data_IF_183067369336
#
_entry.id   IF_183067369336
#
_cell.length_a   1.000
_cell.length_b   1.000
_cell.length_c   1.000
_cell.angle_alpha   90.00
_cell.angle_beta   90.00
_cell.angle_gamma   90.00
#
_symmetry.space_group_name_H-M   'P 1'
#
loop_
_entity.id
_entity.type
_entity.pdbx_description
1 polymer ?
#
# COMPACT_ATOMS: atom_id res chain seq x y z
N UNK A 1 57.54 13.96 69.09
CA UNK A 1 56.22 14.12 68.95
C UNK A 1 56.07 15.78 67.85
N UNK A 2 56.39 15.24 67.02
CA UNK A 2 55.48 15.15 65.65
C UNK A 2 54.73 16.42 64.95
N UNK A 3 55.57 16.99 63.79
CA UNK A 3 54.62 17.77 63.35
C UNK A 3 53.48 17.67 62.35
N UNK A 4 52.34 18.04 62.36
CA UNK A 4 51.22 17.64 61.66
C UNK A 4 51.43 18.53 60.22
N UNK A 5 51.77 17.83 59.32
CA UNK A 5 51.38 18.16 57.85
C UNK A 5 49.92 18.19 57.20
N UNK A 6 49.90 19.71 57.11
CA UNK A 6 48.54 19.38 56.45
C UNK A 6 48.82 19.30 54.90
N UNK A 7 48.07 18.14 54.40
CA UNK A 7 47.87 18.18 53.06
C UNK A 7 46.64 18.57 52.67
N UNK A 8 47.14 19.68 51.47
CA UNK A 8 45.73 20.18 50.72
C UNK A 8 45.52 19.54 49.58
N UNK A 9 44.37 18.79 50.05
CA UNK A 9 43.55 17.83 48.97
C UNK A 9 42.91 18.54 47.73
N UNK A 10 43.56 19.02 46.24
CA UNK A 10 42.65 19.59 45.52
C UNK A 10 41.98 18.63 44.56
N UNK A 11 40.46 18.25 45.14
CA UNK A 11 39.89 17.91 44.28
C UNK A 11 39.17 18.41 42.97
N UNK A 12 39.65 18.25 41.91
CA UNK A 12 39.25 18.65 40.13
C UNK A 12 37.98 18.28 40.33
N UNK A 13 36.90 18.23 40.54
CA UNK A 13 35.50 18.22 40.35
C UNK A 13 35.61 18.90 38.34
N UNK A 14 36.14 17.77 38.00
CA UNK A 14 35.03 18.33 36.43
C UNK A 14 33.70 18.21 36.02
N UNK A 15 33.47 19.36 36.42
CA UNK A 15 31.84 19.62 35.80
C UNK A 15 31.64 19.71 34.67
N UNK A 16 31.05 18.27 34.23
CA UNK A 16 30.84 18.07 32.63
C UNK A 16 29.91 18.84 32.47
N UNK A 17 29.29 19.85 32.06
CA UNK A 17 28.59 20.55 31.52
C UNK A 17 28.27 20.08 30.24
N UNK A 18 27.49 19.13 30.66
CA UNK A 18 26.39 18.73 29.45
C UNK A 18 25.32 19.53 29.05
N UNK A 19 25.83 20.49 27.70
CA UNK A 19 25.09 21.76 27.63
C UNK A 19 23.47 20.88 26.26
N UNK A 20 22.52 21.73 26.72
CA UNK A 20 21.57 21.02 25.30
C UNK A 20 21.78 20.71 23.89
N UNK A 21 21.96 19.79 22.86
CA UNK A 21 22.68 19.69 21.72
C UNK A 21 21.63 20.77 20.59
N UNK A 22 22.48 21.81 20.06
CA UNK A 22 21.48 22.51 19.25
C UNK A 22 22.24 22.37 17.48
N UNK A 23 21.27 22.45 16.43
CA UNK A 23 21.53 22.23 15.06
C UNK A 23 21.55 23.39 14.90
N UNK A 24 21.65 24.60 14.02
CA UNK A 24 21.29 25.34 12.79
C UNK A 24 21.32 24.70 11.52
N UNK A 25 19.94 25.00 10.34
CA UNK A 25 19.23 24.59 9.77
C UNK A 25 18.92 25.97 8.87
N UNK A 26 20.02 25.92 7.61
CA UNK A 26 20.04 27.56 7.03
C UNK A 26 19.24 27.43 5.36
N UNK A 27 19.70 25.93 5.18
CA UNK A 27 19.90 25.36 3.08
C UNK A 27 18.72 24.95 2.88
N UNK A 28 17.29 25.20 3.87
CA UNK A 28 15.82 24.70 3.12
C UNK A 28 14.93 25.70 2.26
N UNK A 29 15.99 27.33 2.62
CA UNK A 29 14.76 28.51 2.69
C UNK A 29 15.81 29.37 2.56
N UNK A 30 15.34 29.91 1.30
CA UNK A 30 16.14 31.64 1.48
C UNK A 30 15.71 32.91 2.27
N UNK A 31 13.94 32.58 2.91
CA UNK A 31 13.60 33.13 4.29
C UNK A 31 13.76 32.89 5.24
N UNK A 32 13.58 31.58 5.58
CA UNK A 32 13.36 31.03 6.95
C UNK A 32 14.88 30.37 7.10
N UNK A 33 15.07 30.22 8.76
CA UNK A 33 16.37 29.12 9.13
C UNK A 33 15.64 28.31 10.14
N UNK A 34 16.11 27.07 10.36
CA UNK A 34 15.63 26.41 11.33
C UNK A 34 16.74 26.29 12.47
N UNK A 35 15.92 25.74 13.71
CA UNK A 35 16.75 25.47 14.72
C UNK A 35 16.63 24.37 15.34
N UNK A 36 17.21 23.50 15.42
CA UNK A 36 17.04 21.92 16.20
C UNK A 36 17.53 22.07 17.64
N UNK A 37 16.37 21.86 18.60
CA UNK A 37 17.35 21.45 20.20
C UNK A 37 16.69 20.46 20.88
N UNK A 38 17.64 19.40 20.97
CA UNK A 38 17.75 18.06 21.75
C UNK A 38 17.97 18.37 22.61
N UNK A 39 16.98 17.30 23.58
CA UNK A 39 16.96 17.60 25.01
C UNK A 39 17.80 16.81 25.30
N UNK A 40 18.50 17.50 27.03
CA UNK A 40 19.75 17.00 27.32
C UNK A 40 19.01 14.78 27.83
N UNK A 41 20.55 14.47 27.34
CA UNK A 41 20.12 12.73 27.25
C UNK A 41 19.70 12.00 26.18
N UNK A 42 19.26 12.87 25.49
CA UNK A 42 18.82 12.13 24.07
C UNK A 42 19.57 12.13 22.65
N UNK A 43 20.89 12.94 22.94
CA UNK A 43 21.36 13.15 21.87
C UNK A 43 22.07 11.54 21.03
N UNK A 44 21.92 10.69 21.45
CA UNK A 44 22.44 9.45 21.14
C UNK A 44 21.04 8.68 21.16
N UNK A 45 19.89 9.18 21.39
CA UNK A 45 18.47 8.21 20.82
C UNK A 45 18.17 8.11 19.86
N UNK A 46 17.27 6.83 19.02
CA UNK A 46 17.00 7.03 17.49
C UNK A 46 15.94 7.37 17.94
N UNK A 47 15.08 7.94 18.79
CA UNK A 47 14.02 9.20 18.98
C UNK A 47 14.18 9.81 19.88
N UNK A 48 14.37 11.15 19.48
CA UNK A 48 15.60 12.35 20.25
C UNK A 48 13.94 13.11 20.95
N UNK A 49 14.09 13.24 21.78
CA UNK A 49 13.14 14.09 22.56
C UNK A 49 13.61 15.85 22.10
N UNK A 50 13.17 16.68 21.96
CA UNK A 50 13.48 17.67 21.33
C UNK A 50 12.30 18.77 20.94
N UNK A 51 12.78 20.24 20.30
CA UNK A 51 12.34 21.12 19.34
C UNK A 51 12.85 21.23 18.57
N UNK A 52 11.51 21.77 17.22
CA UNK A 52 12.21 22.59 16.16
C UNK A 52 11.59 23.78 16.02
N UNK A 53 12.46 24.68 15.75
CA UNK A 53 12.12 26.12 15.39
C UNK A 53 12.57 26.17 14.45
N UNK A 54 11.31 27.36 13.48
CA UNK A 54 11.53 28.08 12.02
C UNK A 54 11.64 29.55 12.88
N UNK A 55 12.57 29.93 12.14
CA UNK A 55 13.07 31.91 12.26
C UNK A 55 13.20 32.26 11.35
N UNK A 56 12.12 33.70 11.00
CA UNK A 56 12.74 34.51 9.58
C UNK A 56 14.04 34.86 9.93
N UNK A 57 14.91 34.95 8.72
CA UNK A 57 16.15 35.31 8.82
C UNK A 57 16.55 36.89 8.74
N UNK A 58 15.92 37.43 8.58
CA UNK A 58 16.03 38.96 8.89
C UNK A 58 15.76 39.49 10.04
N UNK A 59 14.52 38.92 10.46
CA UNK A 59 13.75 39.67 12.04
C UNK A 59 14.44 38.47 13.33
N UNK A 60 14.66 37.69 12.78
CA UNK A 60 15.22 36.72 14.28
C UNK A 60 14.14 36.38 14.87
N UNK A 61 12.79 36.27 13.89
CA UNK A 61 11.16 36.33 14.41
C UNK A 61 11.10 34.43 14.60
N UNK A 62 10.84 33.96 15.62
CA UNK A 62 10.14 32.71 15.53
C UNK A 62 8.85 32.69 15.61
N UNK A 63 8.66 31.85 14.21
CA UNK A 63 7.46 31.77 13.51
C UNK A 63 6.39 30.18 14.06
N UNK A 64 7.43 29.47 13.90
CA UNK A 64 6.91 28.02 14.63
C UNK A 64 7.98 27.19 15.24
N UNK A 65 7.53 27.06 16.20
CA UNK A 65 7.64 25.40 17.10
C UNK A 65 7.21 24.50 17.68
N UNK A 66 8.08 23.83 17.13
CA UNK A 66 7.30 22.20 17.70
C UNK A 66 8.13 21.13 18.63
N UNK A 67 7.52 21.21 19.77
CA UNK A 67 8.55 20.10 20.40
C UNK A 67 7.62 18.66 20.29
N UNK A 68 8.68 17.85 20.61
CA UNK A 68 8.29 16.15 20.20
C UNK A 68 8.87 15.52 21.17
N UNK A 69 8.57 14.10 21.45
CA UNK A 69 9.20 13.27 22.08
C UNK A 69 10.12 12.39 21.52
N UNK A 70 9.72 12.24 20.08
CA UNK A 70 10.08 11.39 19.20
C UNK A 70 10.30 11.43 17.54
N UNK A 71 11.61 12.49 17.25
CA UNK A 71 12.19 12.98 16.56
C UNK A 71 13.17 12.20 15.87
N UNK A 72 13.33 12.00 14.66
CA UNK A 72 14.08 11.32 13.94
C UNK A 72 15.05 12.27 12.78
N UNK A 73 16.15 11.91 12.83
CA UNK A 73 17.02 12.85 11.62
C UNK A 73 18.27 11.90 11.45
N UNK A 74 18.91 12.21 10.26
CA UNK A 74 20.41 11.84 10.17
C UNK A 74 21.39 13.26 10.29
N UNK A 75 22.63 12.63 10.27
CA UNK A 75 23.71 14.37 10.06
C UNK A 75 24.53 13.34 8.74
N UNK A 76 24.89 14.62 8.26
CA UNK A 76 25.49 14.33 7.15
C UNK A 76 27.18 14.43 7.39
N UNK A 77 28.18 14.09 6.58
CA UNK A 77 29.53 13.74 6.67
C UNK A 77 29.81 15.27 7.82
N UNK A 78 29.65 16.37 7.52
CA UNK A 78 30.53 17.70 8.07
C UNK A 78 29.28 17.45 9.70
N UNK A 79 28.21 16.67 9.76
CA UNK A 79 27.95 17.04 11.54
C UNK A 79 26.32 17.97 10.98
N UNK A 80 26.02 18.29 10.10
CA UNK A 80 24.84 18.84 9.76
C UNK A 80 23.62 18.35 9.61
N UNK A 81 22.26 18.70 9.95
CA UNK A 81 21.16 18.00 9.88
C UNK A 81 20.83 17.85 8.47
N UNK A 82 20.22 16.88 7.35
CA UNK A 82 20.27 16.71 6.39
C UNK A 82 18.58 17.35 6.05
N UNK A 83 18.78 18.15 5.06
CA UNK A 83 17.32 18.70 4.87
C UNK A 83 16.87 17.99 3.16
N UNK A 84 15.16 18.53 3.18
CA UNK A 84 14.41 18.39 1.63
C UNK A 84 14.88 16.77 1.24
N UNK A 85 15.23 15.82 2.18
CA UNK A 85 15.42 14.52 1.76
C UNK A 85 14.14 13.64 1.77
N UNK A 86 13.36 13.40 0.97
CA UNK A 86 11.79 12.73 0.97
C UNK A 86 12.10 11.76 0.37
N UNK A 87 12.56 10.40 0.83
CA UNK A 87 12.49 9.05 -0.15
C UNK A 87 11.22 8.56 0.54
N UNK A 88 10.59 8.41 -0.71
CA UNK A 88 9.12 7.71 -0.47
C UNK A 88 9.17 5.77 -0.79
N UNK A 89 8.06 4.94 -0.18
CA UNK A 89 7.80 5.53 0.96
C UNK A 89 8.07 4.94 2.29
N UNK A 90 9.35 4.38 1.96
CA UNK A 90 10.50 4.11 3.11
C UNK A 90 11.39 4.17 3.43
N UNK A 91 12.09 5.68 2.97
CA UNK A 91 12.89 6.17 2.84
C UNK A 91 13.25 7.25 3.94
N UNK A 92 14.53 8.05 3.82
CA UNK A 92 14.57 9.03 4.68
C UNK A 92 13.82 10.35 4.39
N UNK A 93 13.34 10.96 5.48
CA UNK A 93 12.75 12.01 5.64
C UNK A 93 13.46 13.19 6.22
N UNK A 94 13.16 14.23 5.97
CA UNK A 94 13.83 15.50 7.18
C UNK A 94 13.35 15.87 7.89
N UNK A 95 13.71 16.59 8.56
CA UNK A 95 13.27 17.37 9.79
C UNK A 95 11.95 18.50 9.49
N UNK A 96 12.78 19.11 8.30
CA UNK A 96 12.14 20.26 7.64
C UNK A 96 12.36 20.02 6.23
N UNK A 97 11.31 19.89 5.52
CA UNK A 97 10.68 19.94 4.42
C UNK A 97 10.56 21.72 3.92
N UNK A 98 10.86 22.09 2.73
CA UNK A 98 10.73 23.10 1.87
C UNK A 98 10.26 22.74 0.67
N UNK A 99 8.62 22.97 0.27
CA UNK A 99 7.70 22.35 -0.97
C UNK A 99 6.70 23.23 -0.91
N UNK A 100 6.38 23.63 -2.50
CA UNK A 100 5.21 24.16 -3.38
C UNK A 100 4.42 23.10 -2.62
N UNK A 101 3.02 22.83 -1.85
CA UNK A 101 2.67 21.53 -1.69
C UNK A 101 1.05 21.67 -1.92
N UNK A 102 1.19 23.14 -2.27
CA UNK A 102 -0.35 23.81 -3.12
C UNK A 102 -0.37 24.44 -4.96
N UNK A 103 0.54 24.23 -4.92
CA UNK A 103 1.00 24.42 -6.39
C UNK A 103 0.92 25.99 -6.78
N UNK A 104 0.96 26.79 -5.98
CA UNK A 104 1.01 28.23 -6.13
C UNK A 104 2.34 28.59 -6.50
N UNK A 105 3.19 28.41 -6.35
CA UNK A 105 4.59 28.71 -7.08
C UNK A 105 5.69 29.10 -5.76
N UNK A 106 4.88 29.08 -4.72
CA UNK A 106 5.85 29.76 -3.21
C UNK A 106 5.81 28.27 -2.32
N UNK A 107 6.98 28.15 -1.96
CA UNK A 107 7.89 27.21 -1.60
C UNK A 107 6.79 27.02 0.29
N UNK A 108 5.87 26.10 0.67
CA UNK A 108 5.62 26.28 2.09
C UNK A 108 6.23 25.52 2.72
N UNK A 109 6.59 25.45 4.38
CA UNK A 109 7.43 24.46 5.44
C UNK A 109 6.46 23.56 5.93
N UNK A 110 7.34 22.35 5.94
CA UNK A 110 6.86 21.15 6.62
C UNK A 110 7.52 21.27 7.17
N UNK A 111 6.94 20.26 8.74
CA UNK A 111 8.27 20.31 10.40
C UNK A 111 7.88 18.96 11.10
N UNK A 112 8.63 17.90 11.25
CA UNK A 112 8.59 16.87 11.83
C UNK A 112 8.20 17.19 13.00
N UNK A 113 6.92 16.66 13.55
CA UNK A 113 6.53 16.61 14.91
C UNK A 113 6.67 15.51 15.70
N UNK A 114 7.14 14.41 15.17
CA UNK A 114 6.91 12.87 15.85
C UNK A 114 7.04 11.74 14.86
N UNK A 115 5.96 10.65 15.55
CA UNK A 115 6.33 9.42 15.16
C UNK A 115 4.68 9.13 14.58
N UNK A 116 3.71 10.22 14.48
CA UNK A 116 2.78 9.85 14.91
C UNK A 116 1.87 8.91 13.61
N UNK A 117 2.28 8.86 12.72
CA UNK A 117 2.08 8.06 11.18
C UNK A 117 2.10 6.64 11.39
N UNK A 118 1.56 5.82 10.31
CA UNK A 118 1.70 4.51 10.35
C UNK A 118 2.62 3.90 10.62
N UNK A 119 2.22 3.03 11.26
CA UNK A 119 3.51 1.83 11.95
C UNK A 119 4.02 2.67 12.95
N UNK A 120 4.00 3.86 13.47
CA UNK A 120 5.37 4.65 14.21
C UNK A 120 6.36 5.36 13.02
N UNK A 121 5.87 5.81 12.17
CA UNK A 121 6.54 6.24 11.17
C UNK A 121 6.47 7.98 11.14
N UNK A 122 7.42 8.57 10.42
CA UNK A 122 7.67 9.83 10.66
C UNK A 122 6.13 10.38 10.50
N UNK A 123 5.84 11.67 11.05
CA UNK A 123 4.72 12.66 11.06
C UNK A 123 5.11 13.65 10.93
N UNK A 124 4.57 14.81 10.82
CA UNK A 124 4.49 16.16 10.46
C UNK A 124 3.24 17.20 10.11
N UNK A 125 3.98 18.62 10.49
CA UNK A 125 2.77 19.90 10.61
C UNK A 125 2.81 20.88 9.43
N UNK A 126 2.28 20.93 8.38
CA UNK A 126 2.30 21.72 7.06
C UNK A 126 1.90 23.23 7.08
N UNK A 127 2.66 24.58 7.23
CA UNK A 127 2.44 25.61 7.13
C UNK A 127 2.83 25.95 5.79
N UNK A 128 1.61 26.72 5.04
CA UNK A 128 1.42 27.59 3.62
C UNK A 128 1.96 28.42 4.09
N UNK A 129 2.44 29.13 2.99
CA UNK A 129 3.16 29.92 2.94
C UNK A 129 2.08 30.87 2.31
N UNK A 130 1.35 32.20 2.77
CA UNK A 130 0.55 33.14 2.71
C UNK A 130 0.51 34.82 2.98
N UNK A 131 0.66 35.58 1.87
CA UNK A 131 1.06 37.26 2.46
C UNK A 131 1.86 37.36 3.42
N UNK A 132 2.86 36.40 2.82
CA UNK A 132 4.24 36.60 3.49
C UNK A 132 4.59 35.88 4.80
N UNK A 133 3.80 35.25 5.41
CA UNK A 133 3.33 34.58 6.62
C UNK A 133 3.40 32.93 6.57
N UNK A 134 4.06 31.85 7.73
CA UNK A 134 3.91 30.79 7.22
C UNK A 134 1.77 30.60 8.28
N UNK A 135 1.09 30.01 7.82
CA UNK A 135 -0.17 29.54 8.11
C UNK A 135 -0.42 28.11 8.35
N UNK A 136 -0.80 27.76 9.44
CA UNK A 136 -1.00 26.24 10.01
C UNK A 136 -1.87 25.52 8.69
N UNK A 137 -1.52 24.68 8.63
CA UNK A 137 -2.84 23.97 7.30
C UNK A 137 -3.04 22.44 8.03
N UNK A 138 -4.06 22.53 8.68
CA UNK A 138 -5.08 21.22 9.17
C UNK A 138 -4.85 20.25 7.86
N UNK A 139 -5.45 21.02 6.87
CA UNK A 139 -5.98 19.78 5.74
C UNK A 139 -4.57 19.34 5.24
N UNK A 140 -3.39 19.78 5.23
CA UNK A 140 -2.50 19.07 4.61
C UNK A 140 -1.84 18.52 5.87
N UNK A 141 -1.89 18.83 7.10
CA UNK A 141 -0.87 18.21 8.08
C UNK A 141 -1.83 16.60 8.14
N UNK A 142 -3.01 16.63 8.26
CA UNK A 142 -3.68 15.60 8.03
C UNK A 142 -3.13 14.22 7.27
N UNK A 143 -3.14 14.95 5.87
CA UNK A 143 -2.38 13.69 4.67
C UNK A 143 -1.13 13.62 5.35
N UNK A 144 -0.61 13.77 6.15
CA UNK A 144 1.17 13.94 6.50
C UNK A 144 0.85 12.92 8.45
N UNK A 145 0.05 13.07 8.81
CA UNK A 145 -0.24 12.08 9.80
C UNK A 145 -1.22 10.76 9.82
N UNK A 146 -1.75 10.73 8.78
CA UNK A 146 -3.21 9.94 8.75
C UNK A 146 -2.66 8.41 8.10
N UNK A 147 -1.73 8.77 6.79
CA UNK A 147 -0.90 8.04 6.35
C UNK A 147 0.16 7.49 6.46
N UNK A 148 0.86 6.94 5.41
CA UNK A 148 2.27 6.30 6.05
C UNK A 148 3.49 7.15 5.87
N UNK A 149 3.44 8.54 6.46
CA UNK A 149 4.51 9.12 6.26
C UNK A 149 4.20 10.59 5.19
N UNK A 150 5.55 11.26 4.77
CA UNK A 150 4.93 12.73 3.87
C UNK A 150 4.26 12.14 2.80
N UNK A 151 3.63 12.85 2.43
CA UNK A 151 3.03 12.84 0.88
C UNK A 151 3.90 13.62 -0.06
N UNK A 152 3.70 12.64 -1.44
CA UNK A 152 4.34 12.88 -2.33
C UNK A 152 3.42 14.07 -3.53
N UNK A 153 4.36 15.45 -3.57
CA UNK A 153 4.08 16.52 -4.58
C UNK A 153 3.89 15.72 -6.23
N UNK A 154 3.67 16.64 -7.25
CA UNK A 154 3.36 16.21 -8.36
C UNK A 154 2.98 17.63 -8.88
N UNK A 155 4.54 18.53 -9.42
CA UNK A 155 3.82 19.83 -10.28
C UNK A 155 3.66 19.73 -11.61
N UNK A 156 3.63 18.70 -12.37
CA UNK A 156 3.04 18.39 -13.61
C UNK A 156 1.68 18.41 -13.64
N UNK A 157 1.14 17.52 -12.66
CA UNK A 157 0.09 16.58 -12.86
C UNK A 157 -1.03 18.07 -11.68
N UNK A 158 0.13 18.37 -11.07
CA UNK A 158 -0.72 19.05 -9.65
C UNK A 158 -1.33 18.54 -8.73
N UNK A 159 -0.97 17.22 -8.05
CA UNK A 159 -1.69 15.94 -7.52
C UNK A 159 -0.48 16.13 -6.73
N UNK A 160 -1.24 15.91 -5.40
CA UNK A 160 -0.71 15.22 -4.19
C UNK A 160 -0.86 13.42 -4.09
N UNK A 161 0.05 12.90 -3.68
CA UNK A 161 -0.39 10.98 -3.41
C UNK A 161 0.30 10.93 -2.15
N UNK A 162 -0.57 10.30 -1.57
CA UNK A 162 0.07 9.48 -0.27
C UNK A 162 -0.65 7.69 -0.03
N UNK A 163 -0.10 7.19 0.44
CA UNK A 163 -0.81 5.56 1.08
C UNK A 163 -0.66 5.68 2.34
N UNK A 164 -1.31 4.37 2.44
CA UNK A 164 -1.61 4.09 3.63
C UNK A 164 -1.69 2.29 3.25
N UNK A 165 -1.44 1.13 4.47
CA UNK A 165 -1.71 0.16 4.55
C UNK A 165 -1.92 -1.01 5.59
N UNK A 166 -1.65 -2.01 5.17
CA UNK A 166 -1.72 -2.95 6.21
C UNK A 166 -0.63 -3.77 6.42
N UNK A 167 -0.19 -4.49 7.91
CA UNK A 167 1.02 -5.28 8.03
C UNK A 167 1.32 -6.47 7.27
N UNK A 168 0.56 -6.51 6.07
CA UNK A 168 0.63 -7.59 4.67
C UNK A 168 0.11 -7.15 3.55
N UNK A 169 -0.96 -7.33 3.34
CA UNK A 169 -1.95 -7.42 2.03
C UNK A 169 -2.51 -6.58 1.72
N UNK A 170 -2.91 -5.52 2.34
CA UNK A 170 -3.67 -4.76 1.95
C UNK A 170 -2.89 -2.80 1.87
N UNK A 171 -2.94 -2.59 1.12
CA UNK A 171 -2.29 -1.56 1.04
C UNK A 171 -3.37 -0.46 -0.24
N UNK A 172 -3.44 0.95 0.52
CA UNK A 172 -4.39 2.19 -0.13
C UNK A 172 -3.49 3.05 -1.20
N UNK A 173 -3.22 3.34 -1.66
CA UNK A 173 -2.86 4.99 -2.73
C UNK A 173 -4.09 5.62 -3.01
N UNK A 174 -3.64 7.11 -2.60
CA UNK A 174 -4.78 8.19 -2.41
C UNK A 174 -4.21 9.26 -3.22
N UNK A 175 -4.71 10.11 -4.12
CA UNK A 175 -4.70 10.75 -5.22
C UNK A 175 -5.81 12.28 -4.78
N UNK A 176 -4.89 13.05 -4.33
CA UNK A 176 -5.92 14.58 -4.39
C UNK A 176 -5.40 15.82 -4.97
N UNK A 177 -6.34 16.70 -5.51
CA UNK A 177 -6.00 17.87 -6.18
C UNK A 177 -6.09 18.72 -5.36
N UNK A 178 -5.24 19.72 -5.46
CA UNK A 178 -5.66 21.06 -4.51
C UNK A 178 -6.49 22.15 -4.56
N UNK A 179 -7.74 22.44 -4.15
CA UNK A 179 -8.85 23.75 -4.61
C UNK A 179 -8.81 24.56 -3.75
N UNK A 180 -8.45 25.72 -3.38
CA UNK A 180 -8.55 26.79 -2.37
C UNK A 180 -7.78 26.59 -1.52
N UNK A 181 -6.23 25.62 -1.60
CA UNK A 181 -5.66 25.39 -0.47
C UNK A 181 -5.77 24.52 0.21
N UNK A 182 -6.75 23.10 -0.25
CA UNK A 182 -7.22 22.44 0.46
C UNK A 182 -7.26 21.24 -0.34
N UNK A 183 -6.67 19.98 0.04
CA UNK A 183 -6.13 19.04 -0.66
C UNK A 183 -7.95 18.05 -0.59
N UNK A 184 -8.29 17.70 -2.20
CA UNK A 184 -9.82 17.24 -2.46
C UNK A 184 -9.13 16.07 -3.18
N UNK A 185 -10.11 14.49 -2.24
CA UNK A 185 -9.63 13.35 -3.52
C UNK A 185 -9.78 13.18 -4.33
N UNK A 186 -9.21 12.80 -5.37
CA UNK A 186 -9.75 12.61 -6.71
C UNK A 186 -9.47 11.30 -7.02
N UNK A 187 -8.43 10.64 -6.69
CA UNK A 187 -8.67 9.02 -6.71
C UNK A 187 -7.91 8.04 -5.44
N UNK A 188 -8.63 7.03 -5.45
CA UNK A 188 -8.28 6.07 -4.07
C UNK A 188 -8.08 5.03 -5.02
N UNK A 189 -7.61 4.19 -4.40
CA UNK A 189 -6.94 2.62 -5.20
C UNK A 189 -6.46 1.95 -4.09
N UNK A 190 -7.46 1.15 -3.69
CA UNK A 190 -6.99 -0.46 -2.71
C UNK A 190 -6.77 -1.18 -3.74
N UNK A 191 -5.63 -1.92 -3.13
CA UNK A 191 -5.04 -3.80 -3.52
C UNK A 191 -5.32 -4.29 -2.10
N UNK A 192 -5.62 -5.81 -2.61
CA UNK A 192 -6.06 -6.82 -1.68
C UNK A 192 -5.34 -7.56 -2.08
N UNK A 193 -4.60 -8.02 -1.35
CA UNK A 193 -3.29 -9.84 -2.07
C UNK A 193 -4.57 -10.76 -1.13
N UNK A 194 -5.00 -11.34 -1.64
CA UNK A 194 -5.74 -13.02 -1.28
C UNK A 194 -4.88 -13.88 -1.64
N UNK A 195 -4.95 -15.01 -1.12
CA UNK A 195 -4.46 -16.06 -1.51
C UNK A 195 -3.98 -16.19 -3.17
N UNK A 196 -5.29 -16.88 -3.25
CA UNK A 196 -5.22 -16.81 -5.14
C UNK A 196 -5.97 -16.08 -6.23
N UNK A 197 -6.24 -14.61 -5.34
CA UNK A 197 -6.52 -13.02 -6.03
C UNK A 197 -6.05 -11.85 -5.64
N UNK A 198 -5.57 -11.21 -6.69
CA UNK A 198 -5.11 -9.75 -6.00
C UNK A 198 -6.63 -8.91 -6.94
N UNK A 199 -7.42 -8.45 -6.04
CA UNK A 199 -8.34 -7.26 -5.90
C UNK A 199 -7.63 -5.77 -5.61
N UNK A 200 -8.23 -5.30 -6.82
CA UNK A 200 -8.18 -3.77 -7.04
C UNK A 200 -9.77 -2.70 -6.37
N UNK A 201 -9.54 -2.22 -6.01
CA UNK A 201 -10.50 -1.15 -6.00
C UNK A 201 -10.65 0.06 -6.08
N UNK A 202 -11.12 0.80 -7.59
CA UNK A 202 -10.70 2.61 -7.70
C UNK A 202 -11.98 2.91 -7.20
N UNK A 203 -11.80 3.94 -6.64
CA UNK A 203 -12.55 4.96 -6.63
C UNK A 203 -12.20 6.26 -7.31
N UNK A 204 -13.04 6.90 -7.78
CA UNK A 204 -13.03 8.11 -8.74
C UNK A 204 -13.58 9.07 -8.33
N UNK A 205 -13.24 10.50 -8.39
CA UNK A 205 -14.68 11.53 -8.05
C UNK A 205 -14.44 12.38 -9.60
N UNK A 206 -15.62 11.92 -9.81
CA UNK A 206 -15.96 13.12 -11.43
C UNK A 206 -17.40 13.98 -11.36
N UNK A 207 -16.98 15.47 -11.04
CA UNK A 207 -18.03 16.28 -10.89
C UNK A 207 -19.03 16.00 -9.40
N UNK A 208 -18.06 16.03 -8.53
CA UNK A 208 -18.32 15.88 -7.27
C UNK A 208 -19.04 14.16 -6.46
N UNK A 209 -18.88 12.95 -8.05
CA UNK A 209 -19.55 12.75 -7.38
C UNK A 209 -18.45 11.39 -7.62
N UNK A 210 -18.37 10.26 -6.66
CA UNK A 210 -17.74 9.03 -6.44
C UNK A 210 -18.47 7.88 -7.38
N UNK A 211 -17.45 7.34 -8.22
CA UNK A 211 -17.68 6.50 -9.13
C UNK A 211 -16.67 5.14 -8.51
N UNK A 212 -16.83 4.29 -8.29
CA UNK A 212 -16.42 2.46 -7.44
C UNK A 212 -16.11 1.72 -8.74
N UNK A 213 -15.09 1.01 -8.91
CA UNK A 213 -15.08 -0.36 -9.86
C UNK A 213 -13.76 -1.06 -9.38
N UNK A 214 -14.30 -2.49 -8.73
CA UNK A 214 -13.56 -3.83 -8.57
C UNK A 214 -13.05 -4.72 -9.68
N UNK A 215 -11.74 -4.82 -9.41
CA UNK A 215 -11.23 -5.93 -10.05
C UNK A 215 -10.73 -6.54 -9.57
N UNK A 216 -10.63 -8.06 -10.28
CA UNK A 216 -10.34 -9.19 -9.81
C UNK A 216 -9.08 -10.03 -10.50
N UNK A 217 -7.97 -10.25 -9.90
CA UNK A 217 -7.02 -10.89 -11.06
C UNK A 217 -6.45 -12.04 -10.19
N UNK A 218 -6.07 -13.12 -11.20
CA UNK A 218 -5.49 -14.48 -10.27
C UNK A 218 -3.94 -13.55 -9.91
N UNK A 219 -3.54 -14.78 -8.47
CA UNK A 219 -2.45 -14.10 -7.72
C UNK A 219 -1.48 -15.20 -8.25
N UNK A 220 -0.48 -14.81 -8.88
CA UNK A 220 0.54 -15.68 -9.42
C UNK A 220 1.82 -15.82 -8.45
N UNK A 221 1.99 -15.08 -7.79
CA UNK A 221 3.37 -15.04 -6.89
C UNK A 221 2.61 -15.31 -5.76
N UNK A 222 3.76 -16.31 -5.38
CA UNK A 222 3.36 -17.06 -4.10
C UNK A 222 3.14 -18.34 -3.72
N UNK A 223 2.02 -19.04 -4.80
CA UNK A 223 0.78 -19.85 -4.62
C UNK A 223 1.46 -20.58 -5.88
N UNK A 224 1.20 -21.88 -5.12
CA UNK A 224 1.86 -23.08 -5.93
C UNK A 224 0.49 -23.50 -6.33
N UNK A 225 -0.15 -23.17 -8.22
CA UNK A 225 -1.10 -23.08 -9.29
C UNK A 225 -0.35 -24.58 -10.01
N UNK A 226 -1.42 -25.84 -9.93
CA UNK A 226 -1.27 -26.44 -11.09
C UNK A 226 -2.42 -27.04 -11.64
N UNK A 227 -2.48 -26.43 -13.06
CA UNK A 227 -3.10 -26.53 -14.34
C UNK A 227 -3.70 -27.77 -14.81
N UNK A 228 -4.99 -28.26 -14.30
CA UNK A 228 -5.25 -29.60 -14.94
C UNK A 228 -6.10 -29.88 -16.07
N UNK A 229 -6.45 -28.45 -16.50
CA UNK A 229 -7.39 -28.47 -17.75
C UNK A 229 -7.65 -26.47 -18.27
N UNK A 230 -7.73 -26.16 -19.03
CA UNK A 230 -8.03 -24.78 -19.55
C UNK A 230 -8.31 -24.85 -21.20
N UNK A 231 -9.00 -24.44 -21.62
CA UNK A 231 -9.82 -24.04 -22.83
C UNK A 231 -10.13 -22.63 -22.66
N UNK A 232 -10.69 -22.01 -24.01
CA UNK A 232 -10.94 -20.39 -24.34
C UNK A 232 -12.44 -21.16 -25.21
N UNK A 233 -13.45 -20.16 -24.74
CA UNK A 233 -14.75 -20.03 -25.16
C UNK A 233 -14.77 -19.38 -26.39
N UNK A 234 -15.56 -20.37 -27.18
CA UNK A 234 -15.26 -19.82 -28.86
C UNK A 234 -16.37 -18.44 -29.17
N UNK A 235 -16.90 -17.89 -28.55
CA UNK A 235 -17.80 -17.14 -28.87
C UNK A 235 -17.17 -15.76 -28.36
N UNK A 236 -16.13 -15.64 -26.89
CA UNK A 236 -15.75 -14.73 -26.86
C UNK A 236 -14.81 -14.68 -26.09
N UNK A 237 -13.91 -15.84 -26.45
CA UNK A 237 -12.55 -15.60 -25.86
C UNK A 237 -12.16 -15.69 -24.38
N UNK A 238 -13.16 -15.79 -23.77
CA UNK A 238 -12.78 -16.21 -22.53
C UNK A 238 -12.17 -17.51 -21.78
N UNK A 239 -11.41 -17.52 -20.88
CA UNK A 239 -10.70 -18.18 -20.04
C UNK A 239 -11.63 -19.35 -19.23
N UNK A 240 -11.48 -21.02 -19.98
CA UNK A 240 -11.76 -21.42 -18.77
C UNK A 240 -10.55 -21.97 -17.61
N UNK A 241 -10.36 -22.09 -16.73
CA UNK A 241 -9.26 -22.85 -16.31
C UNK A 241 -9.61 -23.73 -14.98
N UNK A 242 -9.52 -24.60 -15.17
CA UNK A 242 -9.16 -25.62 -13.13
C UNK A 242 -8.03 -25.41 -13.29
N UNK A 243 -7.67 -25.38 -11.82
CA UNK A 243 -6.16 -25.78 -11.52
C UNK A 243 -6.70 -26.34 -9.53
N UNK A 244 -5.09 -26.78 -9.63
CA UNK A 244 -5.43 -27.12 -7.90
C UNK A 244 -4.24 -26.60 -7.35
N UNK A 245 -4.50 -26.08 -6.04
CA UNK A 245 -3.66 -25.27 -4.94
C UNK A 245 -4.19 -25.94 -3.51
N UNK A 246 -2.63 -26.32 -2.88
CA UNK A 246 -3.03 -27.26 -1.73
C UNK A 246 -4.05 -28.65 -2.08
N UNK A 247 -3.74 -29.74 -2.94
CA UNK A 247 -5.22 -30.38 -3.44
C UNK A 247 -6.45 -29.80 -3.30
N UNK A 248 -6.58 -29.05 -3.88
CA UNK A 248 -8.30 -28.53 -3.78
C UNK A 248 -8.35 -27.97 -5.28
N UNK A 249 -9.47 -28.10 -5.94
CA UNK A 249 -9.90 -28.01 -7.19
C UNK A 249 -10.60 -26.47 -7.43
N UNK A 250 -10.00 -25.61 -8.13
CA UNK A 250 -10.63 -24.37 -8.48
C UNK A 250 -11.11 -24.45 -9.71
N UNK A 251 -11.88 -23.61 -10.10
CA UNK A 251 -12.84 -22.88 -11.36
C UNK A 251 -12.58 -21.47 -11.72
N UNK A 252 -12.04 -21.44 -12.17
CA UNK A 252 -12.14 -19.67 -13.01
C UNK A 252 -12.40 -19.20 -14.43
N UNK A 253 -13.46 -18.67 -14.52
CA UNK A 253 -13.76 -17.78 -15.94
C UNK A 253 -12.97 -16.53 -15.84
N UNK A 254 -12.10 -16.27 -16.58
CA UNK A 254 -11.35 -15.18 -17.34
C UNK A 254 -11.73 -14.55 -18.44
N UNK A 255 -11.96 -13.20 -18.27
CA UNK A 255 -12.16 -12.16 -19.58
C UNK A 255 -10.85 -12.77 -20.85
N UNK A 256 -11.18 -12.01 -21.68
CA UNK A 256 -10.63 -12.66 -23.19
C UNK A 256 -9.24 -12.02 -22.98
N UNK A 257 -8.57 -10.52 -21.60
CA UNK A 257 -7.74 -9.75 -21.71
C UNK A 257 -7.40 -9.86 -20.55
N UNK A 258 -6.29 -9.59 -19.54
CA UNK A 258 -5.48 -9.18 -18.88
C UNK A 258 -5.76 -10.31 -17.49
N UNK A 259 -6.04 -11.84 -17.69
CA UNK A 259 -6.11 -12.13 -16.48
C UNK A 259 -7.21 -12.16 -15.38
N UNK A 260 -8.41 -11.16 -15.80
CA UNK A 260 -9.36 -10.39 -15.08
C UNK A 260 -10.20 -11.25 -14.67
N UNK A 261 -10.52 -12.01 -13.55
CA UNK A 261 -11.49 -12.49 -13.18
C UNK A 261 -12.77 -12.82 -13.07
N UNK A 262 -13.75 -13.20 -13.66
CA UNK A 262 -15.09 -12.60 -14.15
C UNK A 262 -16.27 -13.62 -13.24
N UNK A 263 -15.51 -14.99 -12.61
CA UNK A 263 -16.47 -15.66 -12.32
C UNK A 263 -15.09 -16.99 -11.34
N UNK A 264 -15.45 -17.11 -10.58
CA UNK A 264 -14.98 -18.26 -9.86
C UNK A 264 -15.18 -19.60 -8.90
N UNK A 265 -15.08 -20.18 -8.46
CA UNK A 265 -15.55 -21.31 -7.91
C UNK A 265 -14.59 -22.39 -7.25
N UNK A 266 -14.48 -22.66 -5.78
CA UNK A 266 -15.74 -22.37 -4.80
C UNK A 266 -15.33 -20.39 -4.61
N UNK A 267 -16.19 -19.66 -3.84
CA UNK A 267 -16.15 -18.67 -3.20
C UNK A 267 -15.26 -18.43 -2.93
N UNK A 268 -14.19 -17.34 -2.28
CA UNK A 268 -13.10 -16.93 -1.68
C UNK A 268 -12.83 -17.16 0.08
N UNK A 269 -14.72 -17.32 0.33
CA UNK A 269 -15.00 -17.69 1.53
C UNK A 269 -14.58 -19.83 2.12
N UNK A 270 -13.74 -19.85 2.79
CA UNK A 270 -13.04 -21.20 3.41
C UNK A 270 -14.26 -21.88 4.36
N UNK A 271 -15.15 -20.94 4.59
CA UNK A 271 -16.65 -22.02 4.87
C UNK A 271 -17.39 -22.51 4.30
N UNK A 272 -17.70 -22.18 2.87
CA UNK A 272 -18.24 -23.01 1.90
C UNK A 272 -17.04 -23.67 1.33
N UNK A 273 -17.00 -24.68 1.85
CA UNK A 273 -15.97 -25.47 0.91
C UNK A 273 -16.64 -25.93 -0.28
N UNK A 274 -17.03 -24.87 -1.47
CA UNK A 274 -17.66 -25.84 -2.67
C UNK A 274 -16.90 -27.15 -3.38
N UNK A 275 -17.87 -27.51 -3.28
CA UNK A 275 -17.81 -28.92 -3.79
C UNK A 275 -17.75 -29.32 -5.28
N UNK A 276 -16.97 -30.12 -6.07
CA UNK A 276 -17.39 -30.12 -7.16
C UNK A 276 -18.29 -31.93 -7.21
N UNK A 277 -18.61 -32.59 -8.27
CA UNK A 277 -18.89 -33.79 -8.30
C UNK A 277 -18.68 -34.30 -9.43
N UNK A 278 -17.81 -35.34 -9.85
CA UNK A 278 -17.18 -35.79 -11.29
C UNK A 278 -18.40 -37.08 -11.75
N UNK A 279 -18.37 -37.18 -12.64
CA UNK A 279 -19.91 -38.34 -13.30
C UNK A 279 -18.91 -39.36 -13.54
N UNK A 280 -20.13 -40.64 -13.25
CA UNK A 280 -19.26 -42.06 -13.57
C UNK A 280 -18.24 -42.12 -14.16
N UNK A 281 -19.00 -41.60 -15.93
CA UNK A 281 -18.37 -42.00 -16.84
C UNK A 281 -16.79 -40.66 -17.13
N UNK A 282 -16.67 -39.67 -15.93
CA UNK A 282 -14.90 -39.12 -15.97
C UNK A 282 -15.45 -38.32 -17.06
N UNK A 283 -16.44 -37.91 -17.72
CA UNK A 283 -16.32 -36.58 -18.65
C UNK A 283 -17.16 -35.68 -18.50
N UNK A 284 -17.74 -35.12 -17.59
CA UNK A 284 -18.09 -34.35 -16.41
C UNK A 284 -17.74 -33.81 -15.21
N UNK A 285 -17.50 -32.44 -14.75
CA UNK A 285 -17.42 -31.58 -13.78
C UNK A 285 -18.19 -31.51 -13.69
N UNK A 286 -19.16 -31.25 -12.19
CA UNK A 286 -20.07 -30.90 -11.96
C UNK A 286 -20.19 -29.60 -11.05
N UNK A 287 -20.54 -28.52 -10.27
CA UNK A 287 -20.81 -28.00 -9.42
C UNK A 287 -21.81 -26.52 -9.36
N UNK A 288 -22.42 -26.46 -8.16
CA UNK A 288 -23.55 -25.62 -8.12
C UNK A 288 -23.05 -24.40 -7.16
N UNK A 289 -23.63 -22.73 -7.58
CA UNK A 289 -23.05 -21.90 -7.62
C UNK A 289 -24.73 -21.20 -7.16
N UNK A 290 -26.04 -21.25 -5.63
CA UNK A 290 -26.99 -20.73 -5.88
C UNK A 290 -27.85 -21.63 -6.69
N UNK A 291 -28.46 -20.75 -7.18
CA UNK A 291 -29.40 -21.76 -8.17
C UNK A 291 -28.87 -22.38 -9.76
N UNK A 292 -27.74 -21.71 -10.01
CA UNK A 292 -27.16 -21.80 -10.52
C UNK A 292 -25.83 -23.50 -10.58
N UNK A 293 -26.47 -24.26 -11.98
CA UNK A 293 -25.82 -25.42 -12.03
C UNK A 293 -24.58 -25.52 -13.04
N UNK A 294 -23.22 -25.70 -13.20
CA UNK A 294 -22.12 -25.67 -14.41
C UNK A 294 -22.19 -27.17 -14.70
N UNK A 295 -21.90 -27.37 -15.83
CA UNK A 295 -21.33 -28.81 -16.34
C UNK A 295 -20.90 -28.36 -17.35
N UNK A 296 -19.34 -28.67 -16.82
CA UNK A 296 -17.98 -29.33 -17.58
C UNK A 296 -18.18 -29.93 -18.15
N UNK A 297 -17.77 -30.50 -19.63
CA UNK A 297 -17.62 -31.89 -20.24
C UNK A 297 -16.61 -31.64 -21.09
N UNK A 298 -15.82 -32.84 -21.47
CA UNK A 298 -14.91 -33.59 -22.32
C UNK A 298 -15.75 -34.45 -23.60
N UNK A 299 -16.01 -34.52 -24.36
CA UNK A 299 -16.39 -35.74 -24.75
C UNK A 299 -15.45 -36.07 -25.41
N UNK A 300 -15.11 -37.76 -26.11
CA UNK A 300 -14.10 -38.33 -26.85
C UNK A 300 -14.36 -39.37 -27.59
N UNK A 301 -14.27 -39.70 -28.77
CA UNK A 301 -14.41 -40.71 -29.44
C UNK A 301 -13.10 -41.64 -29.36
N UNK A 302 -12.92 -42.80 -28.59
CA UNK A 302 -11.62 -43.26 -28.32
C UNK A 302 -10.66 -42.66 -27.59
N UNK A 303 -9.71 -42.61 -27.94
CA UNK A 303 -8.32 -41.66 -27.05
C UNK A 303 -8.56 -39.98 -27.70
N UNK A 304 -9.25 -39.65 -28.84
CA UNK A 304 -9.51 -38.39 -29.10
C UNK A 304 -10.71 -37.38 -28.75
N UNK A 305 -9.96 -36.45 -27.85
CA UNK A 305 -11.37 -35.08 -27.41
C UNK A 305 -11.80 -34.56 -28.86
N UNK A 306 -12.97 -34.44 -29.01
CA UNK A 306 -14.00 -34.21 -30.00
C UNK A 306 -14.27 -32.79 -30.00
N UNK A 307 -15.05 -32.50 -28.08
CA UNK A 307 -15.41 -31.40 -28.33
C UNK A 307 -15.55 -30.58 -26.34
N UNK A 308 -14.84 -29.94 -25.90
CA UNK A 308 -14.95 -29.33 -24.72
C UNK A 308 -16.07 -28.29 -24.61
N UNK A 309 -16.55 -27.73 -23.60
CA UNK A 309 -17.44 -26.66 -22.87
C UNK A 309 -17.94 -26.77 -21.75
N UNK A 310 -18.99 -25.98 -21.36
CA UNK A 310 -19.89 -25.67 -20.29
C UNK A 310 -21.41 -25.49 -20.90
N UNK A 311 -22.11 -26.38 -19.96
CA UNK A 311 -23.51 -26.17 -19.71
C UNK A 311 -23.60 -25.60 -18.43
N UNK A 312 -24.72 -24.30 -18.59
CA UNK A 312 -25.00 -23.28 -17.56
C UNK A 312 -26.43 -23.61 -17.24
N UNK A 313 -27.05 -23.90 -16.52
CA UNK A 313 -28.39 -24.37 -16.08
C UNK A 313 -28.61 -23.13 -14.82
N UNK A 314 -30.04 -22.47 -15.23
CA UNK A 314 -29.78 -21.60 -14.08
C UNK A 314 -31.44 -20.54 -14.87
N UNK A 315 -32.25 -20.94 -13.71
CA UNK A 315 -33.72 -20.18 -13.67
C UNK A 315 -34.43 -21.12 -14.74
N UNK A 316 -34.26 -22.47 -14.66
CA UNK A 316 -34.92 -23.27 -15.92
C UNK A 316 -34.72 -23.41 -17.42
N UNK A 317 -33.22 -22.46 -17.56
CA UNK A 317 -33.23 -22.13 -18.83
C UNK A 317 -31.47 -23.18 -18.99
N UNK A 318 -31.23 -23.41 -20.37
CA UNK A 318 -29.88 -24.03 -20.25
C UNK A 318 -29.24 -23.34 -21.44
N UNK A 319 -27.65 -22.84 -21.03
CA UNK A 319 -27.10 -22.19 -21.73
C UNK A 319 -25.91 -23.11 -22.19
N UNK A 320 -25.49 -22.74 -23.36
CA UNK A 320 -23.75 -24.21 -23.58
C UNK A 320 -23.30 -22.55 -24.18
N UNK A 321 -22.04 -22.89 -23.36
CA UNK A 321 -20.51 -22.15 -23.73
C UNK A 321 -19.50 -23.51 -24.27
N UNK A 322 -19.59 -23.55 -25.59
CA UNK A 322 -18.85 -24.35 -26.68
C UNK A 322 -17.39 -23.38 -26.32
N UNK A 323 -16.35 -24.58 -26.26
CA UNK A 323 -14.80 -24.66 -25.77
C UNK A 323 -14.21 -24.60 -27.53
N UNK A 324 -12.81 -23.75 -27.70
CA UNK A 324 -12.14 -23.68 -28.46
C UNK A 324 -11.81 -25.06 -28.46
N UNK A 325 -11.53 -26.30 -29.27
CA UNK A 325 -10.93 -27.72 -29.10
C UNK A 325 -9.24 -27.05 -28.89
N UNK A 326 -9.27 -25.98 -30.09
CA UNK A 326 -7.92 -25.90 -30.46
C UNK A 326 -6.42 -25.15 -29.18
N UNK A 327 -7.23 -24.61 -28.53
CA UNK A 327 -6.87 -24.33 -27.27
C UNK A 327 -6.90 -25.26 -26.17
N UNK A 328 -7.22 -25.72 -25.88
CA UNK A 328 -7.57 -26.97 -24.87
C UNK A 328 -5.78 -27.10 -24.49
N UNK A 329 -5.79 -27.28 -23.23
CA UNK A 329 -4.64 -27.73 -22.70
C UNK A 329 -5.08 -28.58 -21.29
N UNK A 330 -4.57 -29.51 -21.11
CA UNK A 330 -4.65 -30.84 -19.81
C UNK A 330 -6.15 -31.74 -20.35
N UNK A 331 -6.97 -32.68 -19.57
CA UNK A 331 -7.75 -33.00 -19.72
C UNK A 331 -8.07 -33.39 -18.67
N UNK A 332 -9.72 -33.90 -18.81
CA UNK A 332 -10.85 -34.25 -17.45
C UNK A 332 -10.35 -35.55 -16.73
N UNK A 333 -9.91 -36.23 -17.53
CA UNK A 333 -9.52 -37.27 -16.83
C UNK A 333 -8.19 -37.34 -15.81
N UNK A 334 -7.35 -36.18 -15.99
CA UNK A 334 -6.61 -35.66 -15.15
C UNK A 334 -6.94 -35.36 -13.46
N UNK A 335 -8.27 -34.80 -13.62
CA UNK A 335 -8.85 -34.17 -12.72
C UNK A 335 -9.05 -35.67 -12.00
N UNK A 336 -9.72 -36.51 -12.23
CA UNK A 336 -10.29 -37.75 -11.88
C UNK A 336 -9.18 -38.69 -11.24
N UNK A 337 -8.13 -38.68 -11.75
CA UNK A 337 -6.94 -39.19 -11.10
C UNK A 337 -6.33 -38.68 -10.14
N UNK A 338 -6.51 -37.25 -9.57
CA UNK A 338 -6.03 -36.80 -8.00
C UNK A 338 -6.95 -37.45 -7.01
N UNK A 339 -6.15 -37.31 -6.66
CA UNK A 339 -6.85 -37.00 -4.98
C UNK A 339 -7.79 -35.75 -4.36
N UNK A 340 -8.20 -34.96 -5.36
CA UNK A 340 -8.74 -33.42 -4.65
C UNK A 340 -9.48 -33.73 -3.58
N UNK A 341 -9.52 -32.96 -2.32
CA UNK A 341 -10.62 -32.66 -1.20
C UNK A 341 -11.94 -32.61 -1.41
N UNK A 342 -12.26 -31.78 -2.46
CA UNK A 342 -13.55 -30.96 -2.78
C UNK A 342 -14.29 -31.59 -4.30
N UNK A 343 -13.43 -32.49 -4.26
CA UNK A 343 -14.18 -33.55 -5.42
C UNK A 343 -14.86 -34.52 -5.00
N UNK A 344 -16.20 -34.92 -5.79
CA UNK A 344 -16.74 -36.27 -4.89
C UNK A 344 -16.73 -37.26 -6.34
N UNK A 345 -16.57 -38.47 -6.09
CA UNK A 345 -16.70 -39.36 -7.03
C UNK A 345 -17.84 -40.04 -7.12
#
# INVERSE_FOLDING_TARGET
>A
MEQLRIGVIFWFLSLSVIGQTTYLINDFSDVYKGKLIIDQGYEEEVFKKGTVIILEKLSEKEVVAISSEELTFSLNEEGEVETGVVSLPYGEQSIIISEDVNFDGVKDIVVMDGQYSCYHGPSYQVYLHREGQLIHSPSFTRLAQEYCGMFQTNNETKTIETMTKSGCCWHQFSQFEVVNNVPVPIEVVEEEYQYLYHITRTKTWRGGRAIEKTERRMNKEGVAIEVLMSFRLSKNQKKVLLFTSEGRLNYVLLKSEGELVEFSFPADNLIDAGRFAIDTSKSKLIFKNKEAIYEIYEKRKQDKVMAVGIYVYVNGKKYHLSGDLSTLQGAMQGISSEKLVNVDG
#
